data_IF_816233760134
#
_entry.id   IF_816233760134
#
_cell.length_a   1.000
_cell.length_b   1.000
_cell.length_c   1.000
_cell.angle_alpha   90.00
_cell.angle_beta   90.00
_cell.angle_gamma   90.00
#
_symmetry.space_group_name_H-M   'P 1'
#
loop_
_entity.id
_entity.type
_entity.pdbx_description
1 polymer ?
#
# COMPACT_ATOMS: atom_id res chain seq x y z
N UNK A 1 50.50 12.94 29.54
CA UNK A 1 49.94 12.54 28.41
C UNK A 1 48.87 12.73 28.17
N UNK A 2 48.60 13.56 27.34
CA UNK A 2 47.52 14.33 27.25
C UNK A 2 46.44 13.33 26.17
N UNK A 3 45.38 12.20 26.73
CA UNK A 3 44.96 11.32 25.65
C UNK A 3 44.17 12.02 25.15
N UNK A 4 44.23 12.15 23.78
CA UNK A 4 43.67 12.76 22.73
C UNK A 4 41.98 11.96 22.61
N UNK A 5 42.00 10.34 22.63
CA UNK A 5 41.02 9.35 22.43
C UNK A 5 40.18 9.83 23.25
N UNK A 6 40.00 9.90 24.56
CA UNK A 6 38.53 10.07 25.52
C UNK A 6 37.98 11.77 24.24
N UNK A 7 38.63 12.59 24.22
CA UNK A 7 37.79 13.78 23.67
C UNK A 7 37.67 13.30 21.92
N UNK A 8 38.27 12.58 20.85
CA UNK A 8 37.80 12.32 19.50
C UNK A 8 36.59 11.62 20.20
N UNK A 9 36.56 10.42 20.81
CA UNK A 9 35.40 9.84 21.39
C UNK A 9 34.15 10.11 21.83
N UNK A 10 34.42 11.29 22.66
CA UNK A 10 32.90 12.44 23.11
C UNK A 10 32.97 13.08 21.90
N UNK A 11 33.43 13.54 21.22
CA UNK A 11 32.72 14.33 19.72
C UNK A 11 32.03 13.47 19.06
N UNK A 12 32.91 12.21 18.74
CA UNK A 12 31.73 11.17 18.09
C UNK A 12 30.95 10.47 18.60
N UNK A 13 30.27 10.44 20.42
CA UNK A 13 29.34 10.37 20.84
C UNK A 13 28.34 11.17 20.33
N UNK A 14 28.91 12.62 21.00
CA UNK A 14 28.23 14.18 20.81
C UNK A 14 27.39 13.96 18.88
N UNK A 15 28.05 13.44 18.30
CA UNK A 15 27.66 13.79 17.15
C UNK A 15 26.52 12.95 16.27
N UNK A 16 26.78 12.05 17.06
CA UNK A 16 26.10 10.63 16.75
C UNK A 16 24.68 10.99 17.64
N UNK A 17 24.62 11.25 18.94
CA UNK A 17 23.37 11.53 19.35
C UNK A 17 23.17 12.80 19.06
N UNK A 18 23.64 13.83 18.47
CA UNK A 18 22.92 15.21 18.05
C UNK A 18 21.70 14.35 16.65
N UNK A 19 22.70 13.74 16.20
CA UNK A 19 21.75 13.01 15.10
C UNK A 19 20.89 12.13 15.24
N UNK A 20 20.80 11.21 15.93
CA UNK A 20 19.80 10.38 16.70
C UNK A 20 18.40 11.27 17.46
N UNK A 21 18.78 12.06 18.02
CA UNK A 21 18.05 13.51 18.33
C UNK A 21 17.43 14.31 17.50
N UNK A 22 17.67 14.76 15.93
CA UNK A 22 17.29 15.21 15.34
C UNK A 22 16.31 14.55 14.55
N UNK A 23 16.64 13.00 13.99
CA UNK A 23 15.41 11.86 13.59
C UNK A 23 14.17 12.12 14.65
N UNK A 24 15.01 11.51 15.50
CA UNK A 24 13.78 11.44 16.57
C UNK A 24 13.02 12.66 16.81
N UNK A 25 12.99 14.00 16.70
CA UNK A 25 12.38 15.57 16.52
C UNK A 25 11.54 15.12 15.05
N UNK A 26 12.42 15.18 14.31
CA UNK A 26 11.28 14.91 12.71
C UNK A 26 10.40 14.06 12.81
N UNK A 27 11.05 12.78 13.36
CA UNK A 27 9.63 11.76 13.74
C UNK A 27 8.51 11.88 14.28
N UNK A 28 8.64 12.64 15.63
CA UNK A 28 7.79 13.22 16.31
C UNK A 28 7.33 14.17 15.22
N UNK A 29 7.57 15.38 14.65
CA UNK A 29 6.72 15.99 14.15
C UNK A 29 5.94 15.72 12.84
N UNK A 30 6.76 15.01 12.28
CA UNK A 30 5.84 13.71 11.06
C UNK A 30 4.87 12.98 11.87
N UNK A 31 5.03 12.36 12.98
CA UNK A 31 3.98 11.45 13.39
C UNK A 31 2.64 12.59 13.82
N UNK A 32 2.85 13.90 14.46
CA UNK A 32 2.04 14.40 14.98
C UNK A 32 1.22 15.41 13.69
N UNK A 33 1.72 16.17 12.75
CA UNK A 33 1.18 16.34 11.21
C UNK A 33 0.39 15.25 11.08
N UNK A 34 0.80 14.15 11.24
CA UNK A 34 -0.27 12.80 10.41
C UNK A 34 -1.49 12.57 11.50
N UNK A 35 -1.09 12.60 12.38
CA UNK A 35 -2.36 12.24 13.10
C UNK A 35 -3.59 13.42 13.53
N UNK A 36 -2.85 15.16 13.24
CA UNK A 36 -3.91 16.36 13.25
C UNK A 36 -4.25 15.59 11.70
N UNK A 37 -4.02 15.59 10.59
CA UNK A 37 -4.56 15.24 9.24
C UNK A 37 -5.90 13.89 9.41
N UNK A 38 -5.47 12.99 9.95
CA UNK A 38 -6.52 11.80 10.35
C UNK A 38 -7.48 12.58 11.32
N UNK A 39 -7.37 13.54 11.94
CA UNK A 39 -8.43 14.07 13.05
C UNK A 39 -9.38 15.01 11.73
N UNK A 40 -8.48 15.48 11.70
CA UNK A 40 -9.49 16.66 10.55
C UNK A 40 -10.14 16.05 9.67
N UNK A 41 -10.05 14.96 8.86
CA UNK A 41 -10.43 14.24 7.73
C UNK A 41 -11.59 13.32 8.70
N UNK A 42 -11.25 12.97 9.63
CA UNK A 42 -12.28 12.15 10.23
C UNK A 42 -13.60 13.04 11.25
N UNK A 43 -13.32 14.20 11.20
CA UNK A 43 -14.22 15.30 11.54
C UNK A 43 -15.34 15.52 9.69
N UNK A 44 -14.27 15.86 8.96
CA UNK A 44 -14.98 15.85 7.30
C UNK A 44 -16.29 15.04 7.00
N UNK A 45 -15.47 13.65 7.03
CA UNK A 45 -16.03 12.47 6.67
C UNK A 45 -17.72 12.02 8.00
N UNK A 46 -17.56 12.63 8.97
CA UNK A 46 -18.69 12.40 9.49
C UNK A 46 -19.78 13.86 9.28
N UNK A 47 -19.60 14.77 8.94
CA UNK A 47 -20.82 15.68 8.17
C UNK A 47 -21.81 14.84 6.98
N UNK A 48 -22.84 15.63 6.89
CA UNK A 48 -23.83 15.36 6.48
C UNK A 48 -23.54 14.77 4.98
N UNK A 49 -22.58 15.60 4.15
CA UNK A 49 -22.38 15.85 2.78
C UNK A 49 -20.82 15.58 2.74
N UNK A 50 -19.99 14.43 2.94
CA UNK A 50 -18.90 13.93 2.72
C UNK A 50 -18.24 13.64 1.65
N UNK A 51 -16.67 14.12 0.96
CA UNK A 51 -16.48 14.23 -0.20
C UNK A 51 -15.83 12.31 -0.32
N UNK A 52 -15.76 12.12 -1.55
CA UNK A 52 -15.43 10.71 -1.65
C UNK A 52 -13.84 11.09 -1.54
N UNK A 53 -13.05 11.77 -1.64
CA UNK A 53 -11.64 12.33 -1.73
C UNK A 53 -11.49 11.91 -0.37
N UNK A 54 -12.37 12.86 0.64
CA UNK A 54 -12.03 13.22 1.87
C UNK A 54 -11.74 11.82 2.82
N UNK A 55 -12.84 11.12 2.23
CA UNK A 55 -12.65 9.70 2.43
C UNK A 55 -12.15 8.91 2.17
N UNK A 56 -11.66 8.77 0.64
CA UNK A 56 -10.57 7.70 -0.06
C UNK A 56 -9.18 8.26 1.06
N UNK A 57 -8.80 9.34 1.26
CA UNK A 57 -7.72 9.89 1.98
C UNK A 57 -7.34 9.89 2.94
N UNK A 58 -8.09 9.29 3.82
CA UNK A 58 -8.17 8.74 5.29
C UNK A 58 -8.38 7.37 5.49
N UNK A 59 -9.28 6.85 4.31
CA UNK A 59 -8.51 4.96 4.25
C UNK A 59 -6.97 4.95 3.72
N UNK A 60 -6.86 6.17 2.93
CA UNK A 60 -5.18 5.42 2.99
C UNK A 60 -4.43 5.88 3.94
N UNK A 61 -4.84 7.08 4.79
CA UNK A 61 -3.74 6.82 6.08
C UNK A 61 -4.22 5.93 6.87
N UNK A 62 -5.60 5.40 7.26
CA UNK A 62 -5.42 4.49 7.92
C UNK A 62 -4.90 2.82 7.30
N UNK A 63 -4.55 2.62 5.90
CA UNK A 63 -3.58 1.83 5.15
C UNK A 63 -2.32 1.93 5.70
N UNK A 64 -1.85 3.14 5.89
CA UNK A 64 -0.53 3.66 6.39
C UNK A 64 -0.08 3.59 8.20
N UNK A 65 -0.91 3.02 8.68
CA UNK A 65 -1.19 3.17 9.99
C UNK A 65 -1.58 1.60 10.35
N UNK A 66 -1.24 0.66 9.37
CA UNK A 66 -2.24 -1.05 9.22
C UNK A 66 -3.83 -0.89 10.12
N UNK A 67 -4.67 0.26 10.11
CA UNK A 67 -5.90 0.33 10.83
C UNK A 67 -7.10 -0.33 9.60
N UNK A 68 -6.90 -1.52 9.29
CA UNK A 68 -7.72 -2.25 7.87
C UNK A 68 -8.99 -1.99 8.00
N UNK A 69 -9.32 -2.47 9.42
CA UNK A 69 -10.66 -2.54 9.34
C UNK A 69 -11.38 -0.92 9.43
N UNK A 70 -10.78 -0.14 10.11
CA UNK A 70 -11.30 1.29 9.58
C UNK A 70 -10.62 1.59 8.22
N UNK A 71 -10.17 1.44 7.47
CA UNK A 71 -9.36 1.43 6.04
C UNK A 71 -10.96 1.09 5.08
N UNK A 72 -11.27 -0.15 5.19
CA UNK A 72 -12.30 -0.84 4.44
C UNK A 72 -13.31 -0.08 4.76
N UNK A 73 -13.98 0.21 5.96
CA UNK A 73 -15.21 1.31 6.53
C UNK A 73 -15.26 2.25 5.53
N UNK A 74 -14.21 3.30 5.21
CA UNK A 74 -14.43 4.27 4.96
C UNK A 74 -13.93 4.39 3.20
N UNK A 75 -13.13 3.46 3.22
CA UNK A 75 -13.23 2.91 1.30
C UNK A 75 -14.31 2.71 0.92
N UNK A 76 -15.48 2.06 1.68
CA UNK A 76 -16.70 1.28 1.57
C UNK A 76 -17.38 3.09 0.93
N UNK A 77 -17.27 3.74 2.17
CA UNK A 77 -18.25 5.14 2.48
C UNK A 77 -17.59 5.74 0.41
N UNK A 78 -16.24 6.15 0.84
CA UNK A 78 -15.72 6.55 -1.08
C UNK A 78 -16.45 6.09 -2.10
N UNK A 79 -16.36 4.66 -2.10
CA UNK A 79 -16.98 4.03 -3.03
C UNK A 79 -18.31 4.24 -3.80
N UNK A 80 -19.45 4.65 -2.23
CA UNK A 80 -21.12 5.05 -2.61
C UNK A 80 -20.83 6.02 -3.03
N UNK A 81 -19.83 7.35 -2.76
CA UNK A 81 -20.32 8.75 -3.38
C UNK A 81 -19.20 9.02 -4.28
N UNK A 82 -18.69 8.26 -5.25
CA UNK A 82 -17.39 8.45 -6.03
C UNK A 82 -18.43 8.90 -7.28
N UNK A 83 -17.77 9.79 -8.07
CA UNK A 83 -18.33 9.99 -9.39
C UNK A 83 -17.83 8.57 -10.31
N UNK A 84 -19.17 8.28 -10.89
CA UNK A 84 -19.27 7.37 -11.88
C UNK A 84 -17.97 7.35 -13.11
N UNK A 85 -18.05 8.69 -13.83
CA UNK A 85 -17.08 8.86 -14.75
C UNK A 85 -15.49 9.11 -14.24
N UNK A 86 -15.19 8.87 -13.20
CA UNK A 86 -13.65 8.92 -12.52
C UNK A 86 -13.41 7.30 -12.83
N UNK A 87 -13.66 7.10 -13.54
CA UNK A 87 -12.92 5.45 -14.02
C UNK A 87 -11.57 5.36 -13.20
N UNK A 88 -10.76 6.15 -13.52
CA UNK A 88 -9.06 5.97 -13.10
C UNK A 88 -9.17 6.30 -11.46
N UNK A 89 -10.03 7.00 -10.73
CA UNK A 89 -9.95 7.20 -9.40
C UNK A 89 -11.04 5.73 -8.69
N UNK A 90 -11.75 5.44 -9.54
CA UNK A 90 -12.24 4.23 -9.03
C UNK A 90 -11.87 3.02 -9.44
N UNK A 91 -10.59 2.77 -9.80
CA UNK A 91 -10.30 1.31 -10.45
C UNK A 91 -9.22 1.68 -9.44
N UNK A 92 -8.55 2.94 -9.00
CA UNK A 92 -8.00 2.81 -7.65
C UNK A 92 -8.09 3.18 -6.30
N UNK A 93 -9.67 3.40 -6.21
CA UNK A 93 -10.38 2.60 -5.06
C UNK A 93 -10.25 1.36 -4.57
N UNK A 94 -10.66 0.84 -6.29
CA UNK A 94 -10.56 -0.50 -5.71
C UNK A 94 -9.51 -1.53 -5.74
N UNK A 95 -8.62 -1.22 -6.20
CA UNK A 95 -7.09 -1.64 -5.36
C UNK A 95 -6.82 -1.36 -4.33
N UNK A 96 -7.09 -0.06 -3.80
CA UNK A 96 -7.03 -0.05 -2.64
C UNK A 96 -8.11 -1.03 -1.55
N UNK A 97 -9.11 -0.93 -1.88
CA UNK A 97 -10.11 -2.09 -1.25
C UNK A 97 -9.00 -3.31 -1.05
N UNK A 98 -8.82 -3.78 -2.50
CA UNK A 98 -8.78 -4.90 -2.66
C UNK A 98 -6.81 -5.17 -1.58
N UNK A 99 -6.40 -4.47 -1.64
CA UNK A 99 -5.02 -4.54 -0.99
C UNK A 99 -5.67 -4.05 0.35
N UNK A 100 -6.66 -3.53 1.00
CA UNK A 100 -6.84 -3.43 2.90
C UNK A 100 -7.45 -5.22 3.15
N UNK A 101 -7.84 -5.45 2.09
CA UNK A 101 -8.71 -7.19 2.36
C UNK A 101 -7.49 -8.24 2.34
N UNK A 102 -6.54 -7.85 1.39
CA UNK A 102 -5.52 -8.69 1.17
C UNK A 102 -4.70 -8.61 2.59
N UNK A 103 -4.34 -7.60 3.61
CA UNK A 103 -3.80 -7.43 4.21
C UNK A 103 -4.45 -7.92 5.73
N UNK A 104 -5.82 -7.75 5.50
CA UNK A 104 -7.10 -8.94 6.85
C UNK A 104 -6.34 -10.19 6.47
N UNK A 105 -5.53 -10.52 5.04
CA UNK A 105 -5.68 -12.47 4.90
C UNK A 105 -7.27 -12.87 4.43
N UNK A 106 -8.01 -11.87 4.42
CA UNK A 106 -9.50 -12.02 2.97
C UNK A 106 -9.14 -11.99 1.64
N UNK A 107 -8.42 -13.36 1.13
CA UNK A 107 -7.76 -13.22 0.04
C UNK A 107 -8.88 -13.16 -1.26
N UNK A 108 -10.32 -14.01 -1.00
CA UNK A 108 -10.93 -13.36 -2.05
C UNK A 108 -11.57 -12.59 -2.03
N UNK A 109 -11.81 -11.74 -1.06
CA UNK A 109 -12.42 -10.41 -1.53
C UNK A 109 -11.31 -9.65 -2.07
N UNK A 110 -9.79 -9.73 -1.65
CA UNK A 110 -9.27 -8.95 -2.29
C UNK A 110 -8.90 -9.66 -4.01
N UNK A 111 -8.89 -10.49 -4.01
CA UNK A 111 -9.24 -11.13 -5.76
C UNK A 111 -10.16 -10.46 -6.59
N UNK A 112 -11.36 -10.01 -5.54
CA UNK A 112 -12.29 -9.57 -6.27
C UNK A 112 -12.52 -8.30 -6.98
N UNK A 113 -11.51 -7.88 -5.23
CA UNK A 113 -12.13 -6.15 -5.96
C UNK A 113 -10.73 -5.64 -6.65
N UNK A 114 -9.51 -6.55 -6.92
CA UNK A 114 -8.89 -6.36 -7.90
C UNK A 114 -8.94 -6.57 -9.29
N UNK A 115 -9.76 -7.62 -9.17
CA UNK A 115 -10.56 -7.71 -10.48
C UNK A 115 -11.34 -7.19 -11.10
N UNK A 116 -12.33 -6.00 -10.04
CA UNK A 116 -12.53 -5.33 -10.63
C UNK A 116 -11.92 -4.19 -10.94
N UNK A 117 -10.96 -3.86 -10.19
CA UNK A 117 -10.16 -2.31 -10.77
C UNK A 117 -9.24 -2.71 -11.95
N UNK A 118 -9.19 -4.14 -12.30
CA UNK A 118 -8.31 -3.93 -13.70
C UNK A 118 -9.29 -4.14 -15.02
N UNK A 119 -10.46 -4.41 -14.65
CA UNK A 119 -11.87 -4.48 -15.59
C UNK A 119 -12.11 -3.09 -16.13
N UNK A 120 -11.41 -1.87 -14.86
CA UNK A 120 -12.20 -0.35 -15.35
C UNK A 120 -11.07 0.03 -15.56
N UNK A 121 -9.36 -0.78 -15.14
CA UNK A 121 -8.14 -0.30 -15.49
C UNK A 121 -7.62 -1.31 -16.16
N UNK A 122 -7.38 -1.72 -17.58
CA UNK A 122 -6.86 -3.17 -17.99
C UNK A 122 -5.20 -3.15 -17.79
N UNK A 123 -4.65 -1.92 -17.68
CA UNK A 123 -3.08 -1.36 -17.98
C UNK A 123 -2.55 -1.48 -16.54
N UNK A 124 -3.49 -1.40 -15.23
CA UNK A 124 -3.65 -1.06 -13.59
C UNK A 124 -2.39 -2.35 -13.17
N UNK A 125 -1.16 -2.46 -13.54
CA UNK A 125 -0.09 -2.96 -13.08
C UNK A 125 0.34 -3.21 -11.69
N UNK A 126 0.15 -2.41 -11.05
CA UNK A 126 -0.30 -2.49 -9.44
C UNK A 126 -1.46 -3.49 -9.13
N UNK A 127 -2.57 -3.56 -9.75
CA UNK A 127 -3.04 -4.17 -9.11
C UNK A 127 -3.04 -5.62 -10.05
N UNK A 128 -2.37 -5.78 -11.14
CA UNK A 128 -2.25 -6.42 -11.30
C UNK A 128 -1.28 -7.51 -10.68
N UNK A 129 -0.10 -7.04 -10.39
CA UNK A 129 0.73 -7.75 -9.46
C UNK A 129 0.45 -7.94 -8.10
N UNK A 130 -0.82 -7.69 -7.27
CA UNK A 130 -1.31 -7.15 -6.26
C UNK A 130 -2.47 -8.68 -6.28
N UNK A 131 -2.96 -8.94 -7.42
CA UNK A 131 -3.80 -9.89 -8.11
C UNK A 131 -3.36 -11.29 -7.45
N UNK A 132 -1.87 -11.04 -8.79
CA UNK A 132 -1.12 -12.30 -8.81
C UNK A 132 -0.33 -12.89 -7.27
N UNK A 133 0.15 -11.71 -6.27
CA UNK A 133 0.26 -12.34 -4.76
C UNK A 133 -1.32 -12.78 -4.36
N UNK A 134 -2.13 -12.67 -4.29
CA UNK A 134 -3.30 -13.14 -3.45
C UNK A 134 -3.65 -14.37 -4.02
N UNK A 135 -3.15 -14.66 -5.57
CA UNK A 135 -3.77 -16.08 -5.87
C UNK A 135 -2.71 -16.74 -5.25
N UNK A 136 -1.34 -16.14 -5.34
CA UNK A 136 -0.28 -17.38 -4.70
C UNK A 136 -0.68 -17.32 -3.20
N UNK A 137 -1.03 -16.93 -2.65
CA UNK A 137 -1.67 -17.20 -1.25
C UNK A 137 -2.67 -17.98 -1.61
N UNK A 138 -3.80 -18.31 -2.27
CA UNK A 138 -4.45 -19.43 -2.32
C UNK A 138 -4.54 -20.33 -3.16
N UNK A 139 -2.77 -20.91 -3.20
CA UNK A 139 -2.34 -21.41 -4.00
C UNK A 139 -2.23 -22.09 -4.96
N UNK A 140 -2.79 -20.88 -5.99
CA UNK A 140 -2.58 -20.85 -7.57
C UNK A 140 -2.23 -20.44 -8.11
N UNK A 141 -0.79 -21.28 -8.22
CA UNK A 141 0.23 -20.76 -8.49
C UNK A 141 0.15 -19.91 -10.53
N UNK A 142 -0.67 -20.99 -10.91
CA UNK A 142 -0.73 -20.67 -12.44
C UNK A 142 -1.48 -19.18 -12.97
N UNK A 143 -2.17 -19.09 -11.98
CA UNK A 143 -3.37 -17.62 -12.06
C UNK A 143 -2.32 -16.89 -11.76
N UNK A 144 -1.71 -16.63 -10.47
CA UNK A 144 -0.25 -16.04 -10.35
C UNK A 144 0.83 -15.64 -11.24
N UNK A 145 1.11 -16.69 -12.05
CA UNK A 145 2.01 -16.47 -13.08
C UNK A 145 1.69 -15.49 -14.33
N UNK A 146 0.21 -15.90 -14.61
CA UNK A 146 -0.99 -15.26 -15.67
C UNK A 146 -0.91 -13.58 -15.39
N UNK A 147 -1.52 -13.53 -13.88
CA UNK A 147 -1.11 -11.78 -13.73
C UNK A 147 0.34 -11.33 -13.62
N UNK A 148 0.81 -11.56 -13.32
CA UNK A 148 2.71 -11.25 -13.43
C UNK A 148 3.24 -11.45 -15.09
N UNK A 149 2.70 -12.38 -15.48
CA UNK A 149 2.65 -11.93 -17.21
C UNK A 149 1.92 -10.57 -17.97
N UNK A 150 0.87 -10.64 -17.35
CA UNK A 150 0.08 -9.48 -18.19
C UNK A 150 0.90 -8.11 -17.20
N UNK A 151 1.24 -7.79 -16.18
CA UNK A 151 1.84 -6.48 -15.50
C UNK A 151 2.80 -6.43 -16.28
N UNK A 152 3.93 -7.47 -16.87
CA UNK A 152 4.95 -7.15 -17.74
C UNK A 152 4.69 -6.83 -19.03
N UNK A 153 3.34 -7.04 -19.27
CA UNK A 153 3.23 -6.58 -20.71
C UNK A 153 3.16 -5.68 -21.00
N UNK A 154 1.74 -4.54 -19.92
CA UNK A 154 1.91 -3.71 -19.62
C UNK A 154 2.96 -2.67 -19.11
N UNK A 155 4.10 -2.94 -18.34
CA UNK A 155 5.12 -2.63 -17.77
C UNK A 155 6.39 -3.47 -17.75
N UNK A 156 7.00 -3.59 -18.72
CA UNK A 156 8.19 -4.67 -18.84
C UNK A 156 8.90 -4.30 -17.88
N UNK A 157 9.72 -3.62 -17.24
CA UNK A 157 10.67 -3.04 -16.60
C UNK A 157 10.21 -2.83 -14.74
N UNK A 158 8.86 -3.67 -14.47
CA UNK A 158 8.59 -3.54 -13.16
C UNK A 158 9.47 -4.88 -12.53
N UNK A 159 10.35 -4.26 -11.78
CA UNK A 159 11.26 -5.49 -10.62
C UNK A 159 10.37 -6.32 -10.41
N UNK A 160 9.02 -5.90 -9.51
CA UNK A 160 8.19 -7.11 -8.64
C UNK A 160 7.65 -8.14 -9.67
N UNK A 161 7.08 -7.21 -10.62
CA UNK A 161 6.60 -8.54 -11.03
C UNK A 161 7.47 -9.27 -11.94
N UNK A 162 8.56 -9.21 -12.41
CA UNK A 162 9.40 -10.04 -13.04
C UNK A 162 10.30 -10.79 -12.06
N UNK A 163 10.57 -10.15 -10.70
CA UNK A 163 11.15 -10.96 -9.63
C UNK A 163 9.80 -12.05 -9.38
N UNK A 164 8.90 -12.30 -9.22
CA UNK A 164 7.35 -13.16 -8.35
C UNK A 164 7.55 -13.90 -9.94
N UNK A 165 7.05 -13.15 -11.00
CA UNK A 165 7.18 -14.17 -12.53
C UNK A 165 8.24 -15.10 -12.51
N UNK A 166 9.44 -14.69 -12.32
CA UNK A 166 10.71 -15.94 -12.44
C UNK A 166 10.61 -16.78 -11.40
N UNK A 167 10.27 -16.66 -9.92
CA UNK A 167 10.25 -17.25 -9.18
C UNK A 167 9.17 -18.84 -9.57
N UNK A 168 7.63 -17.86 -9.57
CA UNK A 168 6.60 -19.10 -9.94
C UNK A 168 7.11 -19.80 -11.52
N UNK A 169 7.68 -19.53 -12.37
CA UNK A 169 8.46 -19.97 -13.51
C UNK A 169 8.95 -21.20 -13.23
N UNK A 170 10.33 -20.88 -12.50
CA UNK A 170 10.51 -22.16 -11.60
C UNK A 170 9.85 -23.18 -10.74
N UNK A 171 8.87 -22.62 -10.38
CA UNK A 171 8.14 -23.59 -9.25
C UNK A 171 7.31 -24.57 -10.44
N UNK A 172 6.86 -23.75 -11.56
CA UNK A 172 6.04 -24.71 -12.30
C UNK A 172 6.63 -25.38 -13.15
N UNK A 173 8.28 -25.44 -13.66
CA UNK A 173 9.12 -26.10 -14.28
C UNK A 173 9.48 -27.32 -13.63
N UNK A 174 9.02 -27.48 -12.32
CA UNK A 174 9.41 -28.95 -11.37
C UNK A 174 7.89 -29.87 -11.41
N UNK A 175 7.00 -29.36 -11.52
CA UNK A 175 5.75 -29.77 -11.25
C UNK A 175 4.92 -30.52 -12.81
N UNK A 176 5.84 -30.09 -14.02
CA UNK A 176 5.61 -30.94 -15.30
C UNK A 176 7.09 -31.92 -15.86
#
# INVERSE_FOLDING_TARGET
MNSIFPLLYSIGLFFFLSLISYYIVKQIINTQKLEKKIFMLQKLVKKDHPYYEDCYQLGQLYLRKNLFLKAVLVFRKALKLWDPNDKIGLGNLYNAIGFTFFNLEEYDYAIYYYKVAIKIIPDHTLALINLGYSFEKVNSGITGYNCYKAALFWDPYNQLASTRFSVIEKKLKYIL
#
